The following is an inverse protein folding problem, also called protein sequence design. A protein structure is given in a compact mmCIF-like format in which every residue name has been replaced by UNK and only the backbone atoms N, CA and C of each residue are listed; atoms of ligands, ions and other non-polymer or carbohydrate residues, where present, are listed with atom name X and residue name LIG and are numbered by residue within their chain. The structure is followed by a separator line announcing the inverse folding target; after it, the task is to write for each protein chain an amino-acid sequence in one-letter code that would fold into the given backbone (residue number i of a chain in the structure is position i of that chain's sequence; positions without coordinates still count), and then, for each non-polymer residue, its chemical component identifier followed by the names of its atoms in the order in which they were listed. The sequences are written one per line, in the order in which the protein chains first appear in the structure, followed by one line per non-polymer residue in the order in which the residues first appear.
data_IF_484024765408
#
_entry.id   IF_484024765408
#
_cell.length_a   1.000
_cell.length_b   1.000
_cell.length_c   1.000
_cell.angle_alpha   90.00
_cell.angle_beta   90.00
_cell.angle_gamma   90.00
#
_symmetry.space_group_name_H-M   'P 1'
#
loop_
_entity.id
_entity.type
_entity.pdbx_description
1 polymer ?
#
# COMPACT_ATOMS: atom_id res chain seq x y z
N UNK A 1 3.06 53.63 61.20
CA UNK A 1 3.41 52.33 61.65
C UNK A 1 2.45 51.17 61.32
N UNK A 2 2.79 50.83 60.21
CA UNK A 2 2.27 49.47 59.33
C UNK A 2 2.97 48.26 59.20
N UNK A 3 2.75 47.26 59.76
CA UNK A 3 3.56 46.35 60.31
C UNK A 3 3.59 45.27 59.32
N UNK A 4 4.31 44.68 58.21
CA UNK A 4 4.34 43.88 57.08
C UNK A 4 4.33 42.43 57.83
N UNK A 5 3.66 41.75 58.16
CA UNK A 5 3.28 40.63 58.53
C UNK A 5 4.00 39.75 57.26
N UNK A 6 5.23 38.88 57.17
CA UNK A 6 5.97 38.19 56.45
C UNK A 6 5.09 36.87 56.79
N UNK A 7 4.48 36.23 55.67
CA UNK A 7 4.22 34.89 55.86
C UNK A 7 5.11 33.92 55.54
N UNK A 8 5.63 33.03 56.35
CA UNK A 8 6.86 32.53 55.95
C UNK A 8 6.30 31.00 55.50
N UNK A 9 5.99 30.52 54.24
CA UNK A 9 5.44 29.41 53.58
C UNK A 9 6.72 28.29 53.86
N UNK A 10 6.12 27.62 55.02
CA UNK A 10 6.71 26.62 55.32
C UNK A 10 7.00 25.79 54.19
N UNK A 11 8.08 25.52 53.57
CA UNK A 11 9.16 24.47 52.92
C UNK A 11 8.68 23.17 53.49
N UNK A 12 7.86 21.93 53.23
CA UNK A 12 7.59 20.93 53.96
C UNK A 12 9.11 20.04 53.49
N UNK A 13 9.64 19.12 54.62
CA UNK A 13 10.80 18.98 54.66
C UNK A 13 11.04 17.98 53.34
N UNK A 14 12.07 17.88 52.88
CA UNK A 14 12.29 17.26 51.30
C UNK A 14 12.49 15.29 52.04
N UNK A 15 12.41 15.45 53.09
CA UNK A 15 12.60 13.68 53.02
C UNK A 15 11.43 12.97 53.14
N UNK A 16 10.13 14.29 53.52
CA UNK A 16 9.26 13.42 53.28
C UNK A 16 8.38 13.54 51.87
N UNK A 17 8.95 14.17 51.04
CA UNK A 17 8.56 14.44 49.37
C UNK A 17 9.93 12.71 48.76
N UNK A 18 10.66 12.95 49.33
CA UNK A 18 11.69 11.50 49.21
C UNK A 18 11.31 10.30 49.62
N UNK A 19 10.22 10.03 50.98
CA UNK A 19 9.22 9.18 51.22
C UNK A 19 8.33 8.47 50.20
N UNK A 20 7.81 9.48 49.81
CA UNK A 20 6.64 9.05 48.59
C UNK A 20 7.28 9.44 47.42
N UNK A 21 8.48 9.20 46.73
CA UNK A 21 8.86 9.35 45.32
C UNK A 21 9.77 8.36 45.41
N UNK A 22 10.82 7.75 46.00
CA UNK A 22 11.27 6.55 46.32
C UNK A 22 10.44 5.42 46.41
N UNK A 23 9.41 4.86 46.99
CA UNK A 23 8.57 3.84 46.76
C UNK A 23 7.83 4.21 45.48
N UNK A 24 7.18 4.86 44.61
CA UNK A 24 6.62 5.38 43.19
C UNK A 24 8.19 4.44 42.23
N UNK A 25 8.80 5.16 42.63
CA UNK A 25 10.02 5.06 41.14
C UNK A 25 10.69 3.70 41.71
N UNK A 26 10.54 2.85 42.73
CA UNK A 26 10.89 1.06 42.91
C UNK A 26 9.64 0.62 42.31
N UNK A 27 8.78 0.79 42.63
CA UNK A 27 7.19 0.32 41.55
C UNK A 27 7.40 0.34 40.62
N UNK A 28 7.77 1.40 40.05
CA UNK A 28 7.38 1.25 38.29
C UNK A 28 8.89 1.07 37.93
N UNK A 29 10.01 0.93 38.47
CA UNK A 29 11.28 -0.42 38.01
C UNK A 29 10.50 -1.41 38.01
N UNK A 30 9.86 -1.78 38.87
CA UNK A 30 9.96 -3.53 39.23
C UNK A 30 8.36 -3.51 38.09
N UNK A 31 7.25 -3.00 38.43
CA UNK A 31 5.86 -3.40 37.08
C UNK A 31 6.56 -3.06 35.73
N UNK A 32 7.59 -2.45 35.64
CA UNK A 32 7.27 -1.81 34.16
C UNK A 32 7.80 -3.14 33.27
N UNK A 33 9.27 -4.01 34.17
CA UNK A 33 9.89 -4.63 33.30
C UNK A 33 8.82 -6.23 33.80
N UNK A 34 8.12 -6.11 34.73
CA UNK A 34 7.15 -7.39 35.05
C UNK A 34 6.43 -7.43 34.11
N UNK A 35 5.32 -6.64 33.48
CA UNK A 35 4.39 -6.48 32.64
C UNK A 35 5.00 -6.70 31.32
N UNK A 36 6.09 -6.33 31.23
CA UNK A 36 6.80 -6.36 29.54
C UNK A 36 7.26 -8.02 29.34
N UNK A 37 7.65 -8.43 30.27
CA UNK A 37 7.97 -9.69 30.48
C UNK A 37 6.43 -10.70 30.73
N UNK A 38 5.06 -10.25 31.28
CA UNK A 38 4.23 -10.56 31.05
C UNK A 38 3.26 -10.72 29.83
N UNK A 39 3.73 -9.86 28.99
CA UNK A 39 2.91 -9.38 27.77
C UNK A 39 3.74 -10.22 26.82
N UNK A 40 4.81 -10.69 26.40
CA UNK A 40 5.67 -11.23 25.71
C UNK A 40 5.47 -12.62 25.67
N UNK A 41 5.62 -13.07 27.28
CA UNK A 41 5.04 -14.62 27.69
C UNK A 41 3.64 -14.63 27.41
N UNK A 42 2.81 -13.94 27.25
CA UNK A 42 1.53 -14.15 27.50
C UNK A 42 1.05 -15.04 26.03
N UNK A 43 1.57 -14.97 25.13
CA UNK A 43 1.08 -14.89 23.45
C UNK A 43 0.20 -14.17 22.78
N UNK A 44 -0.10 -12.71 23.40
CA UNK A 44 -1.25 -12.23 22.81
C UNK A 44 -2.34 -12.28 23.89
N UNK A 45 -2.89 -13.24 24.91
CA UNK A 45 -3.67 -13.35 25.29
C UNK A 45 -3.93 -12.55 26.71
N UNK A 46 -3.21 -11.66 27.10
CA UNK A 46 -2.86 -10.52 27.85
C UNK A 46 -3.89 -9.14 26.52
N UNK A 47 -3.61 -9.30 25.72
CA UNK A 47 -4.39 -8.04 25.03
C UNK A 47 -6.06 -8.71 24.80
N UNK A 48 -5.82 -10.15 24.67
CA UNK A 48 -7.25 -10.80 24.27
C UNK A 48 -8.08 -10.79 25.66
N UNK A 49 -7.76 -10.28 26.56
CA UNK A 49 -8.61 -10.50 27.61
C UNK A 49 -9.83 -9.06 27.86
N UNK A 50 -9.29 -8.35 26.64
CA UNK A 50 -10.49 -7.51 26.06
C UNK A 50 -11.68 -7.82 25.20
N UNK A 51 -12.91 -8.17 25.45
CA UNK A 51 -13.79 -8.79 24.06
C UNK A 51 -13.84 -8.00 22.74
N UNK A 52 -13.13 -6.94 22.26
CA UNK A 52 -13.15 -6.49 21.59
C UNK A 52 -11.69 -6.44 20.78
N UNK A 53 -10.53 -7.08 21.45
CA UNK A 53 -9.68 -7.26 20.82
C UNK A 53 -9.82 -9.37 20.51
N UNK A 54 -10.65 -9.52 21.05
CA UNK A 54 -10.86 -11.41 20.78
C UNK A 54 -11.13 -11.57 19.22
N UNK A 55 -11.54 -11.08 18.54
CA UNK A 55 -12.24 -11.34 17.09
C UNK A 55 -10.33 -11.20 16.30
N UNK A 56 -9.40 -9.87 16.28
CA UNK A 56 -8.31 -9.88 15.90
C UNK A 56 -7.45 -10.60 16.45
N UNK A 57 -7.38 -11.60 17.81
CA UNK A 57 -6.69 -11.89 18.40
C UNK A 57 -6.75 -13.74 17.78
N UNK A 58 -8.32 -14.03 17.39
CA UNK A 58 -8.41 -15.49 16.96
C UNK A 58 -7.99 -15.03 15.43
N UNK A 59 -7.69 -14.30 14.52
CA UNK A 59 -7.58 -14.04 13.32
C UNK A 59 -5.99 -13.85 13.43
N UNK A 60 -5.15 -13.45 13.97
CA UNK A 60 -3.68 -13.36 14.50
C UNK A 60 -3.46 -14.58 14.64
N UNK A 61 -3.98 -15.60 14.79
CA UNK A 61 -3.59 -16.90 16.10
C UNK A 61 -3.90 -17.56 14.58
N UNK A 62 -4.29 -17.73 13.75
CA UNK A 62 -5.01 -18.74 12.67
C UNK A 62 -3.97 -17.94 11.46
N UNK A 63 -3.55 -17.16 11.55
CA UNK A 63 -2.59 -16.05 10.17
C UNK A 63 -0.92 -16.87 10.73
N UNK A 64 -0.35 -16.01 9.06
CA UNK A 64 0.73 -16.36 9.22
C UNK A 64 1.71 -15.74 9.75
N UNK A 65 1.74 -14.81 10.66
CA UNK A 65 1.76 -14.01 11.53
C UNK A 65 1.54 -14.22 13.00
N UNK A 66 1.19 -15.50 13.15
CA UNK A 66 0.97 -16.37 14.61
C UNK A 66 2.26 -16.46 15.51
N UNK A 67 3.39 -16.22 14.74
CA UNK A 67 4.71 -16.25 15.99
C UNK A 67 4.83 -14.84 16.20
N UNK A 68 4.64 -13.84 15.81
CA UNK A 68 5.11 -12.33 15.78
C UNK A 68 3.98 -12.11 16.92
N UNK A 69 4.74 -11.04 17.86
CA UNK A 69 4.14 -10.77 19.08
C UNK A 69 3.65 -9.45 18.24
N UNK A 70 2.58 -9.61 19.14
CA UNK A 70 1.49 -8.07 19.11
C UNK A 70 2.47 -6.38 18.92
N UNK A 71 3.26 -6.33 20.35
CA UNK A 71 4.05 -5.81 20.56
C UNK A 71 4.57 -5.25 19.00
N UNK A 72 5.27 -5.88 18.18
CA UNK A 72 6.20 -6.02 17.27
C UNK A 72 5.62 -5.33 16.47
N UNK A 73 3.99 -5.11 16.03
CA UNK A 73 3.32 -4.28 15.04
C UNK A 73 2.89 -3.25 16.02
N UNK A 74 2.47 -3.02 17.23
CA UNK A 74 1.43 -2.25 18.15
C UNK A 74 2.22 -1.53 18.83
N UNK A 75 3.63 -1.87 19.31
CA UNK A 75 4.40 -1.35 20.17
C UNK A 75 4.55 -1.87 21.46
N UNK A 76 5.51 -1.87 22.20
CA UNK A 76 6.35 -2.55 23.44
C UNK A 76 5.51 -1.29 24.68
N UNK A 77 5.19 -1.65 25.54
CA UNK A 77 5.07 -1.02 26.94
C UNK A 77 6.10 -0.75 27.77
N UNK A 78 7.21 -0.86 27.27
CA UNK A 78 8.60 0.07 27.69
C UNK A 78 9.03 0.71 27.12
N UNK A 79 8.01 1.18 25.97
CA UNK A 79 8.20 2.38 25.14
C UNK A 79 8.37 3.82 26.55
N UNK A 80 9.75 4.54 25.97
CA UNK A 80 9.16 5.98 26.53
C UNK A 80 8.47 6.76 25.87
N UNK A 81 7.74 6.37 25.08
CA UNK A 81 6.70 7.19 24.53
C UNK A 81 5.64 7.57 25.06
N UNK A 82 5.93 9.06 25.80
CA UNK A 82 4.80 9.55 26.74
C UNK A 82 3.24 9.33 26.27
N UNK A 83 3.52 9.52 24.53
CA UNK A 83 2.19 9.93 24.15
C UNK A 83 1.29 8.12 23.80
N UNK A 84 2.15 7.18 23.60
CA UNK A 84 1.71 5.90 23.48
C UNK A 84 1.17 5.28 24.83
N UNK A 85 1.48 5.85 26.12
CA UNK A 85 0.85 5.60 27.20
C UNK A 85 -0.51 6.43 28.00
N UNK A 86 -0.36 7.60 27.32
CA UNK A 86 -1.32 8.36 27.63
C UNK A 86 -2.67 8.20 26.62
N UNK A 87 -2.26 7.78 25.30
CA UNK A 87 -3.27 6.84 24.72
C UNK A 87 -4.16 5.52 25.48
N UNK A 88 -3.27 4.50 25.36
CA UNK A 88 -3.59 3.23 25.72
C UNK A 88 -4.37 3.66 27.72
N UNK A 89 -3.99 4.89 28.48
CA UNK A 89 -4.91 5.16 29.37
C UNK A 89 -6.31 5.98 28.94
N UNK A 90 -6.27 6.13 28.02
CA UNK A 90 -7.11 7.43 27.20
C UNK A 90 -8.73 6.36 26.98
N UNK A 91 -7.97 5.10 26.22
CA UNK A 91 -8.59 3.88 25.67
C UNK A 91 -8.96 3.00 26.65
N UNK A 92 -8.30 2.91 27.86
CA UNK A 92 -8.89 2.03 29.04
C UNK A 92 -10.22 2.82 30.18
N UNK A 93 -10.01 4.23 29.60
CA UNK A 93 -11.17 5.07 30.07
C UNK A 93 -12.46 5.18 30.00
N UNK A 94 -12.12 5.09 28.28
CA UNK A 94 -13.29 4.88 27.56
C UNK A 94 -13.99 3.60 27.52
N UNK A 95 -13.15 2.82 27.55
CA UNK A 95 -13.92 1.23 27.92
C UNK A 95 -14.57 1.08 28.97
N UNK A 96 -14.14 1.60 30.53
CA UNK A 96 -14.74 1.72 31.51
C UNK A 96 -16.04 2.17 31.59
N UNK A 97 -16.12 3.32 30.62
CA UNK A 97 -17.54 4.55 30.42
C UNK A 97 -18.50 3.69 29.52
N UNK A 98 -18.15 2.17 29.02
CA UNK A 98 -18.81 1.94 27.64
C UNK A 98 -19.11 2.67 26.44
N UNK A 99 -17.84 4.05 26.36
CA UNK A 99 -17.69 4.54 25.52
C UNK A 99 -16.67 3.91 23.84
N UNK A 100 -16.35 2.58 23.77
CA UNK A 100 -15.68 2.08 22.78
C UNK A 100 -16.22 1.46 21.64
N UNK A 101 -16.50 2.13 20.60
CA UNK A 101 -16.59 1.68 19.46
C UNK A 101 -16.73 -0.33 19.50
N UNK A 102 -17.69 -1.03 18.99
CA UNK A 102 -17.87 -2.08 18.67
C UNK A 102 -16.58 -3.02 17.87
N UNK A 103 -16.49 -2.21 17.18
CA UNK A 103 -15.25 -2.20 16.36
C UNK A 103 -13.95 -1.20 16.47
N UNK A 104 -12.59 -2.26 16.94
CA UNK A 104 -11.85 -1.20 17.53
C UNK A 104 -10.95 -1.51 16.11
N UNK A 105 -10.23 -0.08 15.75
CA UNK A 105 -9.86 0.61 14.45
C UNK A 105 -8.30 1.24 14.78
N UNK A 106 -7.79 0.82 13.54
CA UNK A 106 -6.17 1.92 13.89
C UNK A 106 -6.52 3.32 13.71
N UNK A 107 -6.47 4.02 14.18
CA UNK A 107 -6.25 5.33 13.85
C UNK A 107 -4.85 5.93 12.74
N UNK A 108 -4.81 6.90 12.04
CA UNK A 108 -4.18 7.12 10.74
C UNK A 108 -2.58 7.40 11.32
N UNK A 109 -2.01 7.58 12.34
CA UNK A 109 -1.10 7.88 12.98
C UNK A 109 -0.40 6.22 13.91
N UNK A 110 -1.46 5.46 13.92
CA UNK A 110 -0.90 4.03 13.92
C UNK A 110 -0.17 3.36 13.08
N UNK A 111 -1.50 3.65 11.98
CA UNK A 111 -1.12 2.86 10.49
C UNK A 111 0.14 2.96 10.35
N UNK A 112 0.87 4.94 10.71
CA UNK A 112 1.91 4.89 9.88
C UNK A 112 3.06 4.20 10.87
N UNK A 113 2.49 4.60 11.99
CA UNK A 113 3.87 3.59 12.98
C UNK A 113 3.65 1.94 12.86
N UNK A 114 2.69 1.33 12.48
CA UNK A 114 2.69 -0.10 12.00
C UNK A 114 3.58 -0.25 10.84
N UNK A 115 3.05 0.44 9.73
CA UNK A 115 3.84 0.28 8.37
C UNK A 115 5.07 0.54 8.58
N UNK A 116 5.54 1.36 9.32
CA UNK A 116 7.45 1.93 10.29
C UNK A 116 7.63 0.37 10.34
N UNK A 117 6.91 -0.40 10.98
CA UNK A 117 7.51 -1.87 11.80
C UNK A 117 7.12 -3.01 10.61
N UNK A 118 6.41 -2.77 9.47
CA UNK A 118 6.62 -3.74 8.74
C UNK A 118 7.95 -4.37 8.01
N UNK A 119 8.54 -3.40 7.70
CA UNK A 119 10.54 -2.46 7.73
C UNK A 119 11.16 -3.61 8.89
N UNK A 120 11.06 -4.21 9.74
CA UNK A 120 11.50 -4.94 10.89
C UNK A 120 12.09 -6.11 9.93
N UNK A 121 11.25 -7.02 9.91
CA UNK A 121 11.03 -7.99 9.12
C UNK A 121 11.04 -8.40 7.37
N UNK A 122 10.17 -7.79 6.81
CA UNK A 122 9.76 -7.25 5.53
C UNK A 122 11.09 -6.31 4.86
N UNK A 123 12.17 -6.35 4.81
CA UNK A 123 13.32 -5.14 4.39
C UNK A 123 13.29 -4.98 3.41
N UNK A 124 13.25 -6.30 2.45
CA UNK A 124 13.21 -5.59 1.11
C UNK A 124 11.88 -5.39 0.69
N UNK A 125 10.88 -6.04 0.74
CA UNK A 125 9.20 -4.98 0.66
C UNK A 125 9.31 -4.26 0.51
N UNK A 126 9.69 -3.68 2.09
CA UNK A 126 9.21 -1.88 2.55
C UNK A 126 10.59 -1.00 1.39
N UNK A 127 12.07 -1.68 0.90
CA UNK A 127 12.63 -0.52 0.35
C UNK A 127 12.36 -0.71 -1.13
N UNK A 128 11.22 -1.75 -1.72
CA UNK A 128 11.23 -1.68 -2.77
C UNK A 128 9.58 -0.83 -2.90
N UNK A 129 8.84 -0.79 -2.06
CA UNK A 129 7.73 -0.07 -1.68
C UNK A 129 7.57 1.71 -1.44
N UNK A 130 8.92 1.82 -0.99
CA UNK A 130 9.44 2.84 -0.31
C UNK A 130 10.27 3.45 -1.50
N UNK A 131 10.46 2.94 -2.56
CA UNK A 131 10.97 3.62 -3.56
C UNK A 131 10.58 3.99 -4.66
N UNK A 132 9.42 3.08 -4.86
CA UNK A 132 8.00 3.26 -5.71
C UNK A 132 6.63 4.49 -5.77
N UNK A 133 5.69 4.95 -6.60
CA UNK A 133 5.10 5.41 -6.65
C UNK A 133 4.06 5.17 -5.36
N UNK A 134 3.66 3.94 -5.04
CA UNK A 134 2.91 3.78 -3.74
C UNK A 134 3.06 4.35 -2.55
N UNK A 135 4.59 4.70 -1.87
CA UNK A 135 4.87 5.64 -0.98
C UNK A 135 5.15 6.85 -1.17
N UNK A 136 4.18 7.49 -2.61
CA UNK A 136 4.35 9.17 -2.76
C UNK A 136 3.61 9.36 -1.24
N UNK A 137 4.03 11.02 -1.14
CA UNK A 137 3.52 11.88 0.11
C UNK A 137 2.52 12.32 0.09
N UNK A 138 1.22 12.83 1.36
CA UNK A 138 0.47 13.77 1.28
C UNK A 138 1.25 14.82 0.37
N UNK A 139 2.18 15.24 0.82
CA UNK A 139 2.98 17.02 0.06
C UNK A 139 2.68 16.25 -1.54
N UNK A 140 3.06 14.96 -2.29
CA UNK A 140 3.36 15.14 -3.42
C UNK A 140 2.35 15.09 -4.09
N UNK A 141 1.04 14.54 -3.32
CA UNK A 141 0.02 14.40 -4.23
C UNK A 141 -0.77 15.80 -4.02
N UNK A 142 -1.13 16.33 -2.96
CA UNK A 142 -2.33 17.43 -2.44
C UNK A 142 -1.64 18.45 -2.97
N UNK A 143 -0.13 18.63 -2.55
CA UNK A 143 0.19 19.73 -2.93
C UNK A 143 1.48 20.24 -4.73
N UNK A 144 0.67 19.11 -5.67
CA UNK A 144 1.27 19.37 -6.98
C UNK A 144 0.37 20.67 -7.75
N UNK A 145 0.88 21.70 -7.83
CA UNK A 145 0.25 22.80 -8.47
C UNK A 145 -0.15 22.45 -9.61
N UNK A 146 0.56 21.74 -10.54
CA UNK A 146 0.63 21.52 -11.90
C UNK A 146 -0.81 20.36 -12.29
N UNK A 147 -1.29 19.73 -10.82
CA UNK A 147 -2.06 19.23 -10.73
C UNK A 147 -3.73 19.66 -10.39
N UNK A 148 -3.57 20.24 -9.25
CA UNK A 148 -4.40 21.12 -8.84
C UNK A 148 -4.82 22.44 -9.22
N UNK A 149 -4.11 23.00 -10.32
CA UNK A 149 -4.45 23.99 -11.27
C UNK A 149 -5.64 23.40 -12.20
N UNK A 150 -5.65 22.33 -12.42
CA UNK A 150 -6.27 22.14 -13.62
C UNK A 150 -7.89 21.10 -13.05
N UNK A 151 -7.34 20.45 -12.03
CA UNK A 151 -8.32 19.48 -11.38
C UNK A 151 -8.86 20.25 -9.90
N UNK A 152 -10.41 20.52 -9.25
CA UNK A 152 -10.33 20.21 -7.92
C UNK A 152 -10.04 18.81 -7.25
N UNK A 153 -9.12 18.98 -6.01
CA UNK A 153 -9.54 17.89 -5.15
C UNK A 153 -10.81 18.60 -4.34
N UNK A 154 -11.43 17.09 -4.11
CA UNK A 154 -12.38 16.37 -3.80
C UNK A 154 -11.88 15.38 -2.99
N UNK A 155 -13.32 14.83 -2.45
CA UNK A 155 -13.15 13.59 -1.27
C UNK A 155 -12.94 12.40 -2.14
N UNK A 156 -13.44 11.87 -3.38
CA UNK A 156 -13.01 11.01 -4.10
C UNK A 156 -11.27 11.13 -4.02
N UNK A 157 -10.50 11.71 -4.20
CA UNK A 157 -9.21 11.88 -3.92
C UNK A 157 -8.46 11.00 -2.88
N UNK A 158 -9.53 10.92 -1.99
CA UNK A 158 -9.03 10.32 -0.84
C UNK A 158 -9.08 8.30 -0.88
N UNK A 159 -10.11 8.14 -1.82
CA UNK A 159 -10.12 6.83 -2.09
C UNK A 159 -9.17 5.92 -2.05
N UNK A 160 -8.31 6.36 -3.13
CA UNK A 160 -6.86 6.02 -3.56
C UNK A 160 -5.72 7.21 -2.50
N UNK A 161 -5.89 7.85 -2.28
CA UNK A 161 -4.60 8.71 -2.16
C UNK A 161 -5.01 9.10 -0.40
N UNK A 162 -4.92 8.05 0.12
CA UNK A 162 -4.72 8.85 2.18
C UNK A 162 -6.27 8.15 2.53
N UNK A 163 -6.20 6.79 1.79
CA UNK A 163 -7.47 5.78 2.59
C UNK A 163 -7.61 5.73 3.95
N UNK A 164 -6.65 5.55 4.76
CA UNK A 164 -6.56 5.84 5.82
C UNK A 164 -6.73 7.35 6.84
N UNK A 165 -6.93 8.54 5.94
CA UNK A 165 -6.97 9.65 6.52
C UNK A 165 -8.67 9.72 7.15
N UNK A 166 -8.52 10.37 8.28
CA UNK A 166 -10.11 10.15 9.21
C UNK A 166 -11.27 11.44 9.07
N UNK A 167 -9.94 12.33 7.98
CA UNK A 167 -11.44 13.68 7.67
C UNK A 167 -11.09 13.31 5.78
N UNK A 168 -12.09 14.79 5.69
CA UNK A 168 -12.23 15.15 4.25
C UNK A 168 -11.31 15.84 3.48
N UNK A 169 -11.25 16.37 2.71
CA UNK A 169 -10.56 16.64 1.63
C UNK A 169 -10.15 18.28 2.42
N UNK A 170 -10.78 18.62 2.75
CA UNK A 170 -11.35 20.18 3.30
C UNK A 170 -10.48 19.96 4.69
N UNK A 171 -10.37 18.93 5.58
CA UNK A 171 -9.69 18.90 6.46
C UNK A 171 -8.09 18.96 6.29
N UNK A 172 -7.83 17.93 5.19
CA UNK A 172 -6.13 17.55 4.74
C UNK A 172 -6.07 19.00 4.06
N UNK A 173 -6.47 19.53 3.00
CA UNK A 173 -6.13 20.85 2.28
C UNK A 173 -6.57 22.36 2.84
N UNK A 174 -5.81 23.20 2.79
CA UNK A 174 -6.49 24.84 3.34
C UNK A 174 -7.47 25.23 1.87
N UNK A 175 -6.77 25.04 0.93
CA UNK A 175 -7.63 25.26 -0.26
C UNK A 175 -8.29 24.12 -1.27
N UNK A 176 -9.52 23.76 -1.38
CA UNK A 176 -9.58 22.82 -2.65
C UNK A 176 -10.10 23.44 -4.17
N UNK A 177 -9.70 24.54 -4.10
CA UNK A 177 -9.82 25.53 -5.45
C UNK A 177 -8.75 25.59 -6.53
N UNK A 178 -9.04 25.40 -7.46
CA UNK A 178 -7.75 25.67 -8.61
C UNK A 178 -6.96 26.77 -8.48
N UNK A 179 -7.32 27.75 -7.51
CA UNK A 179 -6.21 28.93 -7.68
C UNK A 179 -5.41 29.28 -6.78
N UNK A 180 -5.49 28.09 -5.54
CA UNK A 180 -3.92 27.87 -4.43
C UNK A 180 -4.15 28.92 -3.67
N UNK A 181 -3.41 29.61 -2.94
CA UNK A 181 -2.07 28.67 -2.87
C UNK A 181 -2.68 27.53 -1.80
N UNK A 182 -1.95 26.22 -1.85
CA UNK A 182 -2.24 24.97 -1.36
C UNK A 182 -1.58 24.68 -0.15
N UNK A 183 -2.45 24.13 1.00
CA UNK A 183 -1.37 23.90 2.09
C UNK A 183 -1.44 22.67 3.02
N UNK A 184 -1.27 21.60 3.49
CA UNK A 184 -1.77 20.81 4.14
C UNK A 184 -1.97 21.39 5.57
N UNK A 185 -3.39 20.74 6.52
CA UNK A 185 -3.65 21.25 7.89
C UNK A 185 -2.90 20.88 8.64
N UNK A 186 -2.32 19.87 8.34
CA UNK A 186 -1.03 19.04 10.02
C UNK A 186 0.13 18.66 8.53
N UNK A 187 0.96 19.50 9.51
CA UNK A 187 2.48 19.53 9.09
C UNK A 187 2.93 17.95 8.86
N UNK A 188 2.40 17.37 10.22
CA UNK A 188 3.22 15.94 10.14
C UNK A 188 2.90 15.45 8.22
N UNK A 189 1.91 15.60 7.95
CA UNK A 189 1.53 14.63 6.89
C UNK A 189 2.33 14.68 5.80
N UNK A 190 2.98 15.62 5.62
CA UNK A 190 3.70 16.39 4.44
C UNK A 190 5.02 15.09 4.45
N UNK A 191 5.51 14.16 5.20
CA UNK A 191 6.04 13.18 5.01
C UNK A 191 5.84 11.55 4.88
N UNK A 192 4.50 11.52 5.04
CA UNK A 192 3.70 10.62 5.37
C UNK A 192 3.36 9.74 4.01
N UNK A 193 3.04 8.89 3.63
CA UNK A 193 3.03 7.98 2.56
C UNK A 193 1.79 7.75 2.38
N UNK A 194 0.85 7.79 1.53
CA UNK A 194 -0.99 7.71 1.02
C UNK A 194 -1.29 6.75 1.01
N UNK A 195 -0.45 5.77 0.71
CA UNK A 195 -0.51 4.43 0.52
C UNK A 195 0.29 3.57 1.10
N UNK A 196 -0.36 3.07 2.25
CA UNK A 196 0.52 2.21 3.09
C UNK A 196 0.49 1.06 2.98
N UNK A 197 1.29 0.00 3.35
CA UNK A 197 1.70 -1.54 3.35
C UNK A 197 -0.28 -1.39 3.74
N UNK A 198 -0.80 -1.43 4.64
CA UNK A 198 -2.14 -1.31 4.90
C UNK A 198 -3.05 -0.81 3.91
N UNK A 199 -3.12 -0.57 3.22
CA UNK A 199 -3.88 0.04 2.14
C UNK A 199 -4.13 -1.32 1.47
N UNK A 200 -3.28 -2.10 1.13
CA UNK A 200 -3.61 -3.62 0.62
C UNK A 200 -3.30 -5.04 1.20
N UNK A 201 -2.96 -4.61 2.41
CA UNK A 201 -2.42 -5.75 3.29
C UNK A 201 -3.62 -5.45 4.76
N UNK A 202 -4.07 -6.65 4.61
CA UNK A 202 -4.86 -7.32 6.21
C UNK A 202 -4.24 -8.30 7.39
N UNK A 203 -3.94 -7.55 8.47
CA UNK A 203 -2.54 -8.49 9.22
C UNK A 203 -3.88 -9.65 10.40
N UNK A 204 -4.57 -9.09 10.52
CA UNK A 204 -5.93 -9.73 11.47
C UNK A 204 -6.71 -10.66 10.45
N UNK A 205 -6.37 -11.39 9.85
CA UNK A 205 -7.28 -12.42 9.09
C UNK A 205 -7.35 -13.64 8.70
N UNK A 206 -7.48 -14.67 9.30
CA UNK A 206 -7.99 -16.41 9.03
C UNK A 206 -7.10 -16.84 7.89
N UNK A 207 -6.35 -17.37 7.67
CA UNK A 207 -5.84 -18.35 6.30
C UNK A 207 -4.62 -18.51 6.19
N UNK A 208 -3.82 -19.72 5.63
CA UNK A 208 -3.16 -19.87 5.38
C UNK A 208 -2.45 -19.37 4.10
N UNK A 209 -1.39 -18.91 4.36
CA UNK A 209 -0.68 -18.90 2.23
C UNK A 209 0.06 -19.72 1.87
N UNK A 210 -0.58 -20.59 0.87
CA UNK A 210 0.22 -21.00 -0.20
C UNK A 210 1.25 -20.25 -0.76
N UNK A 211 2.28 -21.28 -1.17
CA UNK A 211 3.56 -21.20 -1.46
C UNK A 211 3.62 -19.90 -2.42
N UNK A 212 4.13 -19.14 -2.23
CA UNK A 212 4.64 -17.81 -3.42
C UNK A 212 4.50 -18.43 -5.09
N UNK A 213 3.47 -17.90 -5.49
CA UNK A 213 3.35 -18.52 -7.34
C UNK A 213 5.37 -18.70 -7.49
N UNK A 214 5.95 -19.50 -8.02
CA UNK A 214 7.15 -18.98 -8.30
C UNK A 214 7.03 -18.35 -10.18
N UNK A 215 7.62 -17.67 -10.68
CA UNK A 215 7.40 -17.38 -11.96
C UNK A 215 7.03 -18.22 -13.06
N UNK A 216 7.10 -19.35 -12.92
CA UNK A 216 7.08 -20.46 -13.93
C UNK A 216 5.61 -20.90 -13.64
N UNK A 217 4.69 -20.59 -12.71
CA UNK A 217 3.42 -20.20 -12.60
C UNK A 217 2.39 -19.61 -13.13
N UNK A 218 2.95 -18.66 -13.87
CA UNK A 218 2.07 -17.67 -14.62
C UNK A 218 0.40 -17.96 -14.73
N UNK A 219 0.31 -19.21 -15.07
CA UNK A 219 -0.95 -19.12 -15.23
C UNK A 219 -1.42 -20.50 -13.87
N UNK A 220 -2.24 -19.87 -12.99
CA UNK A 220 -2.73 -20.63 -12.07
C UNK A 220 -3.69 -21.79 -13.18
N UNK A 221 -3.53 -22.85 -12.28
CA UNK A 221 -4.35 -23.85 -13.60
C UNK A 221 -5.76 -23.53 -13.02
N UNK A 222 -6.85 -24.27 -13.37
CA UNK A 222 -8.27 -23.76 -13.39
C UNK A 222 -8.69 -24.36 -11.73
N UNK A 223 -7.79 -24.85 -11.16
CA UNK A 223 -7.91 -25.55 -9.64
C UNK A 223 -7.06 -25.07 -8.68
N UNK A 224 -5.87 -24.27 -8.63
CA UNK A 224 -4.93 -23.39 -8.08
C UNK A 224 -5.81 -22.25 -7.55
N UNK A 225 -6.72 -21.52 -6.92
CA UNK A 225 -6.53 -20.89 -6.11
C UNK A 225 -5.55 -20.48 -4.97
N UNK A 226 -4.99 -19.40 -6.09
CA UNK A 226 -3.87 -18.71 -4.83
C UNK A 226 -4.47 -17.93 -3.82
N UNK A 227 -4.75 -18.78 -3.12
CA UNK A 227 -4.93 -18.27 -1.42
C UNK A 227 -3.86 -16.74 -1.11
N UNK A 228 -3.81 -15.63 -1.33
CA UNK A 228 -3.04 -14.53 -0.54
C UNK A 228 -4.11 -14.16 0.73
N UNK A 229 -4.10 -14.61 1.76
CA UNK A 229 -5.41 -14.09 2.80
C UNK A 229 -4.99 -13.05 3.05
N UNK A 230 -3.70 -12.43 3.32
CA UNK A 230 -3.50 -10.91 3.65
C UNK A 230 -3.68 -9.75 2.67
N UNK A 231 -4.44 -10.33 1.57
CA UNK A 231 -4.44 -9.25 0.48
C UNK A 231 -5.95 -8.89 0.79
N UNK A 232 -6.21 -7.34 0.94
CA UNK A 232 -7.23 -7.39 1.11
C UNK A 232 -7.54 -5.86 0.82
N UNK A 233 -8.62 -4.79 0.20
CA UNK A 233 -8.52 -3.71 0.02
C UNK A 233 -8.94 -2.77 1.33
N UNK A 234 -8.48 -2.24 1.93
CA UNK A 234 -9.19 -1.02 2.58
C UNK A 234 -10.13 0.01 2.07
N UNK A 235 -11.34 -0.24 2.21
CA UNK A 235 -12.02 0.86 1.67
C UNK A 235 -12.52 2.00 2.82
N UNK A 236 -12.40 2.90 2.45
CA UNK A 236 -12.22 4.16 3.49
C UNK A 236 -13.46 4.11 3.70
N UNK A 237 -14.81 4.37 2.64
CA UNK A 237 -15.82 4.46 3.42
C UNK A 237 -17.00 3.73 4.20
N UNK A 238 -16.53 2.36 4.02
CA UNK A 238 -16.63 1.60 4.97
C UNK A 238 -15.99 1.54 6.34
N UNK A 239 -14.84 1.98 6.23
CA UNK A 239 -13.82 1.86 7.23
C UNK A 239 -13.30 0.48 7.47
N UNK A 240 -12.67 -0.19 6.69
CA UNK A 240 -12.93 -1.99 6.78
C UNK A 240 -12.40 -2.50 5.77
N UNK A 241 -11.83 -3.89 5.45
CA UNK A 241 -11.29 -4.41 4.52
C UNK A 241 -11.93 -5.16 3.77
N UNK A 242 -11.74 -5.10 2.23
CA UNK A 242 -12.74 -5.63 1.61
C UNK A 242 -11.57 -7.12 0.84
N UNK A 243 -12.35 -8.22 1.06
CA UNK A 243 -11.22 -9.30 1.12
C UNK A 243 -11.12 -9.57 -0.66
N UNK A 244 -10.20 -9.80 -0.93
CA UNK A 244 -9.36 -10.01 -2.59
C UNK A 244 -10.18 -10.80 -3.28
N UNK A 245 -11.20 -11.66 -2.87
CA UNK A 245 -12.11 -12.57 -3.10
C UNK A 245 -13.34 -11.76 -3.49
N UNK A 246 -13.44 -11.07 -2.60
CA UNK A 246 -15.21 -10.15 -2.89
C UNK A 246 -14.83 -8.82 -3.69
N UNK A 247 -13.01 -8.86 -4.16
CA UNK A 247 -13.29 -7.32 -5.48
C UNK A 247 -13.29 -8.37 -6.85
N UNK A 248 -14.17 -7.99 -7.72
CA UNK A 248 -14.15 -7.95 -8.98
C UNK A 248 -13.14 -7.81 -9.89
N UNK A 249 -12.62 -8.26 -10.82
CA UNK A 249 -11.94 -8.12 -12.10
C UNK A 249 -13.33 -6.92 -13.46
N UNK A 250 -12.63 -6.15 -13.68
CA UNK A 250 -13.62 -5.18 -14.48
C UNK A 250 -13.45 -6.02 -15.84
N UNK A 251 -14.83 -5.97 -16.42
CA UNK A 251 -15.14 -6.58 -17.63
C UNK A 251 -15.44 -4.73 -18.52
N UNK A 252 -14.05 -5.36 -19.63
CA UNK A 252 -13.55 -4.02 -20.54
C UNK A 252 -14.05 -4.00 -21.96
N UNK A 253 -14.25 -2.99 -22.63
CA UNK A 253 -14.41 -3.08 -24.02
C UNK A 253 -14.25 -2.02 -24.91
N UNK A 254 -13.63 -2.26 -26.24
CA UNK A 254 -12.96 -1.31 -27.16
C UNK A 254 -14.20 -1.33 -28.12
N UNK A 255 -15.06 -0.37 -27.74
CA UNK A 255 -16.12 -0.67 -28.63
C UNK A 255 -17.21 -1.84 -28.60
N UNK A 256 -16.79 -2.51 -29.23
CA UNK A 256 -17.89 -3.77 -29.42
C UNK A 256 -17.07 -5.20 -29.28
N UNK A 257 -15.99 -4.97 -29.34
CA UNK A 257 -14.88 -5.77 -28.89
C UNK A 257 -14.68 -5.70 -27.14
N UNK A 258 -14.42 -6.92 -26.72
CA UNK A 258 -14.35 -7.34 -25.47
C UNK A 258 -12.83 -7.46 -24.63
N UNK A 259 -12.26 -6.67 -23.83
CA UNK A 259 -10.87 -6.29 -23.94
C UNK A 259 -10.47 -7.68 -22.92
N UNK A 260 -9.70 -8.71 -23.36
CA UNK A 260 -9.26 -10.10 -22.38
C UNK A 260 -8.56 -9.30 -21.30
N UNK A 261 -9.01 -9.52 -20.00
CA UNK A 261 -8.50 -9.09 -18.76
C UNK A 261 -7.83 -10.72 -18.39
N UNK A 262 -6.87 -10.73 -17.49
CA UNK A 262 -6.08 -11.70 -17.09
C UNK A 262 -7.02 -12.18 -15.87
N UNK A 263 -7.20 -13.64 -15.44
CA UNK A 263 -7.72 -13.90 -14.63
C UNK A 263 -6.99 -13.94 -13.36
N UNK A 264 -5.87 -13.72 -13.17
CA UNK A 264 -5.56 -13.25 -11.84
C UNK A 264 -6.26 -12.40 -10.95
N UNK A 265 -6.45 -12.97 -9.74
CA UNK A 265 -7.47 -12.27 -8.96
C UNK A 265 -6.96 -11.50 -8.15
N UNK A 266 -5.38 -11.04 -7.91
CA UNK A 266 -4.54 -10.30 -7.41
C UNK A 266 -4.53 -9.25 -7.89
N UNK A 267 -4.64 -9.10 -9.24
CA UNK A 267 -5.19 -8.09 -9.81
C UNK A 267 -6.49 -6.79 -9.96
N UNK A 268 -7.42 -7.79 -9.23
CA UNK A 268 -8.34 -6.85 -8.75
C UNK A 268 -8.30 -5.68 -7.85
N UNK A 269 -6.69 -5.62 -6.36
CA UNK A 269 -6.65 -4.69 -6.04
C UNK A 269 -6.16 -3.75 -7.12
N UNK A 270 -4.94 -3.78 -7.58
CA UNK A 270 -4.94 -2.60 -8.79
C UNK A 270 -5.83 -1.84 -9.63
N UNK A 271 -7.10 -2.71 -10.00
CA UNK A 271 -7.70 -2.03 -10.37
C UNK A 271 -8.93 -1.06 -9.94
N UNK A 272 -9.13 -1.29 -7.95
CA UNK A 272 -9.37 -0.28 -7.32
C UNK A 272 -9.06 0.87 -7.66
N UNK A 273 -7.37 1.12 -7.72
CA UNK A 273 -7.02 2.80 -7.89
C UNK A 273 -7.25 2.77 -9.36
N UNK A 274 -6.26 1.90 -10.08
CA UNK A 274 -6.26 1.88 -11.59
C UNK A 274 -6.95 1.75 -12.60
N UNK A 275 -8.32 1.77 -12.22
CA UNK A 275 -9.15 2.03 -13.11
C UNK A 275 -9.57 2.90 -14.52
N UNK A 276 -10.06 1.95 -15.54
CA UNK A 276 -10.26 2.88 -16.20
C UNK A 276 -11.39 4.11 -16.26
N UNK A 277 -11.39 5.15 -16.87
CA UNK A 277 -12.59 5.81 -16.69
C UNK A 277 -13.20 5.37 -17.52
N UNK A 278 -14.35 4.68 -17.10
CA UNK A 278 -15.58 4.07 -17.92
C UNK A 278 -16.67 4.65 -18.04
N UNK A 279 -16.72 6.21 -17.84
CA UNK A 279 -17.51 7.40 -18.52
C UNK A 279 -16.57 8.61 -17.80
N UNK A 280 -16.76 10.07 -18.31
CA UNK A 280 -16.05 10.80 -17.37
C UNK A 280 -15.58 11.20 -16.72
N UNK A 281 -17.09 10.48 -15.61
CA UNK A 281 -17.49 10.41 -13.92
C UNK A 281 -17.23 9.25 -13.71
N UNK A 282 -16.89 8.45 -13.69
CA UNK A 282 -16.37 6.65 -12.65
C UNK A 282 -15.11 6.11 -13.12
N UNK A 283 -14.58 6.17 -12.38
CA UNK A 283 -12.57 5.75 -12.73
C UNK A 283 -11.56 6.58 -12.58
N UNK A 284 -10.90 6.12 -11.78
CA UNK A 284 -9.48 6.97 -11.18
C UNK A 284 -8.77 8.37 -12.33
N UNK A 285 -9.16 7.90 -13.67
CA UNK A 285 -8.54 8.49 -14.94
C UNK A 285 -7.10 8.14 -14.93
N UNK A 286 -6.68 7.03 -14.38
CA UNK A 286 -5.36 6.22 -14.08
C UNK A 286 -5.52 4.74 -14.86
N UNK A 287 -5.93 4.81 -16.24
CA UNK A 287 -6.11 3.00 -16.84
C UNK A 287 -4.74 2.82 -16.78
N UNK A 288 -4.41 1.95 -16.31
CA UNK A 288 -3.17 1.13 -16.70
C UNK A 288 -3.75 -0.39 -17.25
N UNK A 289 -4.86 -0.38 -17.97
CA UNK A 289 -5.57 -2.00 -18.23
C UNK A 289 -4.58 -1.93 -19.57
N UNK A 290 -3.46 -3.70 -19.42
CA UNK A 290 -3.22 -4.04 -21.09
C UNK A 290 -3.75 -4.28 -21.98
N UNK A 291 -3.76 -3.70 -23.19
CA UNK A 291 -4.14 -3.55 -24.25
C UNK A 291 -3.48 -3.77 -25.12
N UNK A 292 -3.81 -4.33 -26.69
CA UNK A 292 -2.76 -4.61 -27.89
C UNK A 292 -2.19 -5.38 -27.41
N UNK A 293 -0.56 -5.64 -27.74
CA UNK A 293 0.17 -6.57 -27.91
C UNK A 293 0.33 -7.24 -26.51
N UNK A 294 -0.02 -6.80 -25.19
CA UNK A 294 -0.09 -7.18 -24.32
C UNK A 294 -1.39 -7.79 -23.29
N UNK A 295 -2.49 -7.35 -23.97
CA UNK A 295 -3.61 -7.83 -24.07
C UNK A 295 -3.88 -9.01 -23.12
N UNK A 296 -4.77 -9.10 -22.07
CA UNK A 296 -5.00 -10.38 -21.33
C UNK A 296 -3.51 -11.13 -19.98
N UNK A 297 -2.65 -9.60 -20.37
CA UNK A 297 -1.27 -10.18 -19.42
C UNK A 297 -1.76 -9.73 -17.95
N UNK A 298 -1.23 -10.48 -17.08
CA UNK A 298 -1.25 -10.17 -15.81
C UNK A 298 -0.72 -9.13 -15.39
N UNK A 299 -1.22 -8.11 -14.30
CA UNK A 299 0.03 -6.76 -14.01
C UNK A 299 1.20 -7.20 -13.46
N UNK A 300 1.45 -8.34 -12.53
CA UNK A 300 2.11 -8.94 -11.83
C UNK A 300 3.18 -9.80 -13.10
N UNK A 301 2.30 -10.21 -14.12
CA UNK A 301 3.42 -10.21 -15.54
C UNK A 301 4.42 -9.27 -15.46
N UNK A 302 4.91 -8.35 -15.20
CA UNK A 302 5.51 -6.87 -15.62
C UNK A 302 5.94 -6.44 -14.14
N UNK A 303 4.83 -6.18 -13.36
CA UNK A 303 5.23 -5.65 -11.79
C UNK A 303 5.45 -6.69 -10.91
N UNK A 304 6.34 -6.12 -9.88
CA UNK A 304 6.63 -6.74 -9.00
C UNK A 304 5.27 -6.08 -7.93
N UNK A 305 4.77 -7.21 -6.90
CA UNK A 305 3.85 -6.47 -6.37
C UNK A 305 4.39 -5.18 -4.87
N UNK A 306 5.80 -4.54 -4.88
CA UNK A 306 6.12 -3.72 -4.49
C UNK A 306 7.00 -2.69 -4.62
N UNK A 307 7.94 -3.63 -6.03
CA UNK A 307 8.94 -2.58 -6.78
C UNK A 307 8.19 -2.50 -8.01
N UNK A 308 8.93 -1.47 -8.90
CA UNK A 308 8.73 -0.75 -9.96
C UNK A 308 9.73 -1.53 -10.69
N UNK A 309 10.65 -2.07 -10.44
CA UNK A 309 11.79 -2.37 -11.64
C UNK A 309 11.16 -3.92 -12.79
N UNK A 310 10.01 -2.73 -13.53
CA UNK A 310 9.69 -3.52 -14.31
C UNK A 310 10.46 -3.98 -15.42
N UNK A 311 11.61 -2.91 -15.81
CA UNK A 311 12.47 -3.40 -17.25
C UNK A 311 13.35 -4.65 -17.12
N UNK A 312 13.74 -5.76 -15.66
CA UNK A 312 13.59 -6.72 -15.94
C UNK A 312 12.59 -7.82 -16.32
N UNK A 313 11.08 -7.22 -16.56
CA UNK A 313 10.58 -8.31 -16.89
C UNK A 313 10.31 -8.47 -18.40
N UNK A 314 10.72 -7.55 -19.31
CA UNK A 314 10.64 -7.39 -20.60
C UNK A 314 11.58 -8.62 -21.32
N UNK A 315 13.11 -8.89 -20.90
CA UNK A 315 13.83 -9.75 -21.42
C UNK A 315 13.57 -11.02 -21.27
N UNK A 316 12.09 -11.08 -20.24
CA UNK A 316 11.40 -12.91 -19.88
C UNK A 316 10.64 -13.18 -21.16
N UNK A 317 10.55 -12.09 -21.70
CA UNK A 317 9.61 -12.41 -23.18
C UNK A 317 10.33 -12.05 -24.54
N UNK A 318 10.95 -11.13 -24.02
CA UNK A 318 12.04 -10.28 -25.40
C UNK A 318 13.38 -9.83 -25.12
N UNK A 319 13.96 -11.36 -25.29
CA UNK A 319 14.93 -11.50 -25.18
C UNK A 319 15.80 -10.50 -26.01
N UNK A 320 17.15 -10.20 -26.21
CA UNK A 320 17.55 -9.32 -26.83
C UNK A 320 17.65 -9.75 -28.66
N UNK A 321 17.68 -11.08 -28.67
CA UNK A 321 17.76 -11.52 -30.50
C UNK A 321 16.06 -11.66 -30.38
N UNK A 322 15.28 -10.85 -29.90
CA UNK A 322 13.87 -11.02 -30.30
C UNK A 322 13.48 -10.83 -31.67
N UNK A 323 12.54 -11.26 -31.84
CA UNK A 323 11.99 -11.33 -33.69
C UNK A 323 12.29 -9.75 -34.07
N UNK A 324 11.64 -8.96 -33.29
CA UNK A 324 11.78 -7.77 -33.47
C UNK A 324 12.91 -6.63 -33.97
N UNK A 325 14.04 -7.30 -33.46
CA UNK A 325 15.25 -6.88 -33.49
C UNK A 325 15.88 -5.89 -32.77
N UNK A 326 14.51 -4.79 -32.20
CA UNK A 326 14.41 -4.21 -31.24
C UNK A 326 15.02 -4.06 -29.56
N UNK A 327 16.07 -3.45 -29.55
CA UNK A 327 16.81 -3.58 -27.79
C UNK A 327 15.10 -3.22 -26.45
N UNK A 328 13.94 -3.69 -26.63
CA UNK A 328 12.67 -3.53 -25.76
C UNK A 328 13.03 -2.62 -24.30
N UNK A 329 14.38 -3.32 -23.99
CA UNK A 329 14.74 -2.58 -22.53
C UNK A 329 14.96 -1.28 -22.34
N UNK A 330 15.31 -0.75 -23.32
CA UNK A 330 15.75 0.77 -23.62
C UNK A 330 14.52 1.85 -24.30
N UNK A 331 13.90 0.89 -24.50
CA UNK A 331 12.78 1.78 -25.22
C UNK A 331 12.11 2.91 -23.91
N UNK A 332 11.84 3.93 -24.13
CA UNK A 332 11.07 4.74 -23.26
C UNK A 332 9.95 4.47 -23.32
N UNK A 333 9.29 3.67 -22.21
CA UNK A 333 8.09 3.22 -21.88
C UNK A 333 7.57 4.04 -20.80
N UNK A 334 7.91 5.19 -20.31
CA UNK A 334 7.51 6.15 -18.75
C UNK A 334 6.60 6.52 -19.09
N UNK A 335 5.43 6.75 -18.25
CA UNK A 335 3.99 7.51 -18.61
C UNK A 335 4.57 8.59 -18.25
N UNK A 336 5.99 9.17 -17.40
CA UNK A 336 5.93 10.81 -17.41
C UNK A 336 6.76 11.69 -18.47
N UNK A 337 6.83 10.81 -19.78
CA UNK A 337 6.89 12.11 -21.20
C UNK A 337 6.10 11.67 -21.67
N UNK A 338 5.73 13.07 -22.05
CA UNK A 338 4.63 13.30 -23.47
C UNK A 338 5.26 12.74 -24.69
N UNK A 339 6.61 13.35 -24.30
CA UNK A 339 7.27 12.47 -25.76
C UNK A 339 7.61 11.27 -25.94
N UNK A 340 7.42 10.01 -24.73
CA UNK A 340 7.59 9.01 -24.70
C UNK A 340 6.25 8.35 -26.09
N UNK A 341 6.97 7.83 -26.95
CA UNK A 341 5.92 7.45 -28.34
C UNK A 341 5.91 5.65 -27.63
N UNK A 342 5.92 5.10 -26.55
CA UNK A 342 5.61 3.50 -25.89
C UNK A 342 5.26 3.35 -25.02
N UNK A 343 3.28 3.93 -25.06
CA UNK A 343 3.44 3.64 -24.03
C UNK A 343 2.81 1.87 -23.38
N UNK A 344 3.49 1.31 -22.71
CA UNK A 344 4.09 -0.22 -22.17
C UNK A 344 2.19 -0.86 -22.54
N UNK A 345 1.38 -0.19 -22.13
CA UNK A 345 0.06 -1.12 -21.43
C UNK A 345 -0.63 -0.73 -22.47
N UNK A 346 -0.52 0.67 -23.97
CA UNK A 346 -0.94 0.65 -25.29
C UNK A 346 -0.88 0.04 -25.90
N UNK A 347 0.51 -1.02 -26.64
CA UNK A 347 1.41 -1.06 -27.59
C UNK A 347 0.27 -1.54 -28.44
N UNK A 348 0.69 -0.97 -29.43
CA UNK A 348 0.08 -1.58 -30.84
C UNK A 348 1.40 -2.28 -31.95
N UNK A 349 0.69 -3.16 -32.71
CA UNK A 349 1.59 -3.62 -33.86
C UNK A 349 2.25 -2.12 -34.69
N UNK A 350 1.10 -1.33 -34.91
CA UNK A 350 1.76 -0.01 -35.55
C UNK A 350 2.32 0.87 -34.86
N UNK A 351 3.07 0.62 -33.60
CA UNK A 351 3.83 1.34 -33.04
C UNK A 351 5.38 0.76 -33.47
N UNK A 352 5.62 -0.20 -33.75
CA UNK A 352 6.72 -0.75 -34.00
C UNK A 352 7.17 -1.54 -35.11
N UNK A 353 6.00 -0.97 -36.05
CA UNK A 353 6.26 -1.76 -37.10
C UNK A 353 5.21 -0.63 -38.23
N UNK A 354 6.35 0.92 -37.91
CA UNK A 354 5.89 1.99 -38.57
C UNK A 354 5.35 1.57 -40.10
N UNK A 355 6.27 0.79 -41.10
CA UNK A 355 6.10 0.67 -42.57
C UNK A 355 4.72 -0.54 -42.57
N UNK A 356 3.84 -1.10 -41.58
CA UNK A 356 2.83 -1.94 -41.62
C UNK A 356 3.50 -3.10 -41.17
N UNK A 357 2.55 -4.42 -40.26
CA UNK A 357 2.67 -5.43 -40.15
C UNK A 357 3.25 -6.56 -41.36
N UNK A 358 4.21 -7.41 -41.60
CA UNK A 358 4.57 -7.64 -42.60
C UNK A 358 3.41 -8.99 -42.42
N UNK A 359 3.15 -9.30 -43.44
CA UNK A 359 1.58 -9.85 -43.65
C UNK A 359 2.38 -11.53 -43.72
N UNK A 360 3.57 -11.99 -43.58
CA UNK A 360 4.14 -13.32 -43.21
C UNK A 360 5.94 -13.39 -43.13
N UNK A 361 6.10 -13.85 -42.50
CA UNK A 361 8.07 -13.51 -42.49
C UNK A 361 8.15 -15.35 -42.76
N UNK A 362 8.93 -15.61 -43.71
CA UNK A 362 9.10 -16.72 -43.91
C UNK A 362 10.33 -17.07 -43.08
N UNK A 363 10.58 -17.77 -42.42
CA UNK A 363 11.78 -18.26 -41.57
C UNK A 363 12.84 -18.83 -42.39
N UNK A 364 13.80 -18.90 -43.19
CA UNK A 364 15.13 -19.50 -43.72
C UNK A 364 16.32 -19.92 -42.55
N UNK A 365 16.49 -21.19 -42.79
CA UNK A 365 17.55 -21.31 -41.47
C UNK A 365 18.70 -21.42 -42.58
N UNK A 366 19.74 -20.84 -42.15
CA UNK A 366 20.81 -20.56 -43.13
C UNK A 366 21.51 -22.04 -42.78
N UNK A 367 22.09 -22.70 -43.92
CA UNK A 367 22.67 -24.19 -44.04
C UNK A 367 23.72 -24.17 -43.14
N UNK A 368 24.36 -23.15 -42.13
CA UNK A 368 24.96 -23.34 -41.01
C UNK A 368 24.82 -22.72 -39.51
N UNK A 369 23.70 -23.11 -40.29
CA UNK A 369 22.72 -22.80 -38.44
C UNK A 369 23.24 -20.86 -37.40
N UNK A 370 23.78 -20.51 -37.82
CA UNK A 370 24.16 -19.16 -37.73
C UNK A 370 23.65 -17.75 -38.03
N UNK A 371 22.91 -18.04 -39.11
CA UNK A 371 22.05 -16.60 -39.41
C UNK A 371 20.93 -16.35 -39.71
N UNK A 372 19.91 -16.15 -39.21
CA UNK A 372 18.36 -16.07 -39.85
C UNK A 372 18.34 -14.88 -40.95
N UNK A 373 18.35 -15.37 -42.36
CA UNK A 373 18.18 -14.46 -43.25
C UNK A 373 16.12 -14.34 -43.08
N UNK A 374 15.69 -12.78 -43.47
CA UNK A 374 14.17 -12.99 -43.62
C UNK A 374 14.64 -12.08 -44.80
N UNK A 375 13.76 -12.61 -46.09
CA UNK A 375 13.62 -12.58 -47.35
C UNK A 375 12.29 -11.65 -47.41
N UNK A 376 12.02 -10.07 -47.44
CA UNK A 376 10.87 -9.83 -47.89
C UNK A 376 10.49 -9.66 -49.19
N UNK A 377 9.26 -10.85 -49.38
CA UNK A 377 8.29 -10.64 -50.51
C UNK A 377 7.90 -9.49 -50.82
N UNK A 378 8.13 -8.45 -52.02
CA UNK A 378 7.87 -7.50 -52.11
C UNK A 378 6.68 -7.69 -52.71
N UNK A 379 5.67 -7.55 -52.39
CA UNK A 379 4.31 -7.72 -53.70
C UNK A 379 4.10 -6.15 -54.30
N UNK A 380 4.94 -6.10 -55.29
CA UNK A 380 4.31 -5.02 -55.82
C UNK A 380 2.75 -5.67 -56.71
N UNK A 381 1.70 -4.82 -56.32
CA UNK A 381 0.75 -4.51 -57.11
C UNK A 381 -0.40 -3.17 -56.35
#
# INVERSE_FOLDING_TARGET
MSSRESSRIARKPLYRRLGFVLPVIFGAVLFLPSASVYYRYSGGRSCASCHEIWQPYSDWHTSTHRNVLCSDCHGDVLTLDAGFHLKNIRQLFAHIRGQVPEQVRLKPDDVQQVNARCAKCHRQEYADWAAGPHAITYKEIFLDESHNRKVHLADDCLRCHGMHYAGGIRDLVTTNDTKGPWRLQDAKLTRQPTVPCLACHQMHRQGNVLARPTVKSIEPGPNQAISTPSLALFDRRELDYVALDQLSLPAMRDGEREIKISPDIRQALCYQCHAPLVTKKVGSGDDRTAMGVHEGLSCFACHQGHGQKTRASCSTCHPQLSNCGLNVEMMDTTFKSTKSLHNIHFVKCGDCHMKGVPRRKERRIAANGSSFLFDEERNDE
#
